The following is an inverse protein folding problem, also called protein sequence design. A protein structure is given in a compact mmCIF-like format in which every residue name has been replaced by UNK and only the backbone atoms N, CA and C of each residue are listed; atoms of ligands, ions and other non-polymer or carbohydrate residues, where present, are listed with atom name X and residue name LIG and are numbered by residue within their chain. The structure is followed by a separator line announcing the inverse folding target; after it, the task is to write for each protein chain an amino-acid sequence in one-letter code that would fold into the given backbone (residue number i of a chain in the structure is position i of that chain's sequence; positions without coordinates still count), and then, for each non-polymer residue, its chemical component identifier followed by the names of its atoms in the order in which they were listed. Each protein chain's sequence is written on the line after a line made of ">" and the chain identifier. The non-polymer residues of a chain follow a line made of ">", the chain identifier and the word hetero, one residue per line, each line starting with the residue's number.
data_IF_598568626217
#
_entry.id   IF_598568626217
#
_cell.length_a   1.000
_cell.length_b   1.000
_cell.length_c   1.000
_cell.angle_alpha   90.00
_cell.angle_beta   90.00
_cell.angle_gamma   90.00
#
_symmetry.space_group_name_H-M   'P 1'
#
loop_
_entity.id
_entity.type
_entity.pdbx_description
1 polymer ?
#
# COMPACT_ATOMS: atom_id res chain seq x y z
N UNK A 1 23.09 8.13 -22.57
CA UNK A 1 21.85 7.02 -21.87
C UNK A 1 21.09 7.73 -20.98
N UNK A 2 19.68 7.86 -21.09
CA UNK A 2 18.85 8.46 -20.83
C UNK A 2 18.49 7.86 -19.20
N UNK A 3 18.75 8.90 -18.10
CA UNK A 3 18.85 8.00 -16.91
C UNK A 3 17.58 8.04 -16.55
N UNK A 4 16.74 9.04 -16.92
CA UNK A 4 15.13 9.31 -16.39
C UNK A 4 14.74 8.39 -17.22
N UNK A 5 14.82 7.78 -18.18
CA UNK A 5 13.92 6.31 -18.74
C UNK A 5 14.20 5.27 -17.56
N UNK A 6 15.58 5.04 -17.58
CA UNK A 6 15.66 3.85 -16.82
C UNK A 6 15.28 4.04 -15.83
N UNK A 7 15.26 5.00 -14.81
CA UNK A 7 14.49 4.63 -13.18
C UNK A 7 13.18 4.74 -13.52
N UNK A 8 12.38 5.45 -14.47
CA UNK A 8 11.34 5.46 -14.71
C UNK A 8 11.02 3.45 -15.30
N UNK A 9 11.01 2.88 -16.12
CA UNK A 9 11.38 1.46 -16.24
C UNK A 9 11.34 0.55 -14.99
N UNK A 10 12.51 1.01 -14.57
CA UNK A 10 12.73 0.02 -12.94
C UNK A 10 11.55 0.29 -11.84
N UNK A 11 10.71 1.81 -11.81
CA UNK A 11 9.56 1.98 -11.07
C UNK A 11 8.86 1.19 -11.46
N UNK A 12 8.06 1.01 -12.58
CA UNK A 12 7.17 0.24 -13.34
C UNK A 12 7.05 -1.21 -12.98
N UNK A 13 8.37 -1.56 -13.50
CA UNK A 13 8.82 -3.19 -13.14
C UNK A 13 8.80 -3.21 -11.47
N UNK A 14 8.69 -2.45 -10.71
CA UNK A 14 9.13 -3.02 -9.35
C UNK A 14 7.68 -2.96 -8.75
N UNK A 15 7.23 -1.75 -9.30
CA UNK A 15 5.57 -1.56 -8.53
C UNK A 15 4.53 -2.33 -9.39
N UNK A 16 4.87 -2.66 -10.61
CA UNK A 16 4.04 -3.93 -10.81
C UNK A 16 3.82 -5.04 -9.97
N UNK A 17 5.28 -5.70 -10.48
CA UNK A 17 5.14 -6.80 -9.29
C UNK A 17 5.07 -6.71 -7.74
N UNK A 18 4.82 -5.60 -6.96
CA UNK A 18 5.12 -5.28 -5.35
C UNK A 18 3.32 -5.56 -5.04
N UNK A 19 2.87 -4.60 -6.71
CA UNK A 19 1.49 -4.31 -6.28
C UNK A 19 0.57 -5.66 -6.50
N UNK A 20 1.14 -6.59 -7.50
CA UNK A 20 0.48 -7.67 -7.56
C UNK A 20 0.18 -8.88 -6.32
N UNK A 21 1.93 -9.00 -5.84
CA UNK A 21 2.33 -9.18 -4.54
C UNK A 21 1.10 -9.18 -3.34
N UNK A 22 1.18 -8.45 -3.18
CA UNK A 22 0.03 -7.34 -2.01
C UNK A 22 -1.23 -7.73 -2.34
N UNK A 23 -1.96 -7.59 -3.63
CA UNK A 23 -3.02 -8.16 -3.98
C UNK A 23 -3.08 -9.46 -3.89
N UNK A 24 -2.37 -10.03 -4.24
CA UNK A 24 -2.43 -12.14 -3.54
C UNK A 24 -2.31 -12.18 -2.39
N UNK A 25 -1.49 -11.84 -1.35
CA UNK A 25 -1.40 -11.67 -0.14
C UNK A 25 -2.91 -10.97 0.41
N UNK A 26 -3.69 -10.00 0.37
CA UNK A 26 -4.86 -9.69 0.63
C UNK A 26 -6.08 -10.51 0.32
N UNK A 27 -5.85 -11.31 -1.13
CA UNK A 27 -6.73 -12.67 -1.17
C UNK A 27 -6.97 -13.69 -0.63
N UNK A 28 -5.57 -13.89 -0.40
CA UNK A 28 -5.11 -15.22 0.78
C UNK A 28 -5.82 -14.69 2.28
N UNK A 29 -5.71 -13.59 2.60
CA UNK A 29 -6.28 -13.09 4.22
C UNK A 29 -7.55 -13.47 3.84
N UNK A 30 -8.16 -13.03 2.68
CA UNK A 30 -10.06 -12.65 2.54
C UNK A 30 -10.25 -14.07 2.33
N UNK A 31 -9.24 -15.54 1.83
CA UNK A 31 -9.72 -16.90 2.50
C UNK A 31 -10.24 -17.10 3.63
N UNK A 32 -9.45 -16.59 4.60
CA UNK A 32 -10.30 -16.83 6.20
C UNK A 32 -11.33 -16.37 6.60
N UNK A 33 -11.76 -15.76 5.76
CA UNK A 33 -13.72 -15.53 5.98
C UNK A 33 -14.34 -16.71 6.08
N UNK A 34 -13.78 -17.53 5.42
CA UNK A 34 -14.57 -19.05 5.50
C UNK A 34 -15.05 -19.99 6.64
N UNK A 35 -16.07 -19.64 7.36
CA UNK A 35 -15.97 -20.08 9.03
C UNK A 35 -16.51 -21.67 8.96
N UNK A 36 -16.75 -22.56 7.98
CA UNK A 36 -16.41 -23.53 7.87
C UNK A 36 -15.19 -24.22 7.94
N UNK A 37 -14.27 -23.13 8.05
CA UNK A 37 -12.55 -23.98 8.23
C UNK A 37 -12.18 -23.31 9.41
N UNK A 38 -12.68 -21.89 9.86
CA UNK A 38 -11.99 -21.44 10.68
C UNK A 38 -12.87 -20.73 11.66
N UNK A 39 -12.78 -20.41 12.85
CA UNK A 39 -13.37 -19.93 13.57
C UNK A 39 -12.80 -18.50 14.32
N UNK A 40 -13.21 -17.35 14.14
CA UNK A 40 -12.57 -15.91 14.72
C UNK A 40 -13.90 -15.11 15.03
N UNK A 41 -13.43 -13.97 15.82
CA UNK A 41 -14.51 -13.31 16.63
C UNK A 41 -14.67 -11.77 15.33
N UNK A 42 -15.45 -10.94 15.30
CA UNK A 42 -16.03 -9.67 14.20
C UNK A 42 -14.21 -8.97 15.14
N UNK A 43 -14.07 -8.62 15.87
CA UNK A 43 -12.71 -8.33 16.67
C UNK A 43 -11.40 -8.52 15.56
N UNK A 44 -11.57 -10.03 15.24
CA UNK A 44 -9.90 -10.20 14.82
C UNK A 44 -10.61 -9.70 13.11
N UNK A 45 -12.07 -9.70 12.80
CA UNK A 45 -11.58 -9.08 11.89
C UNK A 45 -11.40 -7.38 11.42
N UNK A 46 -11.98 -6.43 12.54
CA UNK A 46 -11.46 -5.50 12.64
C UNK A 46 -10.12 -5.24 12.56
N UNK A 47 -9.09 -5.53 13.64
CA UNK A 47 -7.99 -5.90 13.62
C UNK A 47 -7.03 -5.98 12.09
N UNK A 48 -7.38 -7.37 11.72
CA UNK A 48 -6.73 -7.21 10.48
C UNK A 48 -7.15 -6.45 9.69
N UNK A 49 -8.10 -5.93 8.98
CA UNK A 49 -8.85 -4.55 8.45
C UNK A 49 -8.02 -3.25 8.63
N UNK A 50 -8.37 -3.27 9.95
CA UNK A 50 -7.38 -1.54 10.59
C UNK A 50 -5.83 -2.22 10.23
N UNK A 51 -5.30 -3.15 10.38
CA UNK A 51 -3.89 -2.99 10.31
C UNK A 51 -3.38 -3.18 8.52
N UNK A 52 -4.22 -3.22 7.94
CA UNK A 52 -3.92 -3.15 6.20
C UNK A 52 -3.99 -1.94 5.68
N UNK A 53 -5.52 -1.37 6.68
CA UNK A 53 -5.57 0.20 6.23
C UNK A 53 -4.37 1.13 6.48
N UNK A 54 -4.15 0.90 7.87
CA UNK A 54 -3.35 1.48 8.68
C UNK A 54 -1.74 1.32 7.23
N UNK A 55 -1.14 0.29 6.91
CA UNK A 55 -0.32 0.37 5.92
C UNK A 55 -0.61 0.76 4.62
N UNK A 56 -1.65 0.77 4.37
CA UNK A 56 -2.22 1.88 2.84
C UNK A 56 -2.01 3.09 2.95
N UNK A 57 -2.62 3.65 4.36
CA UNK A 57 -2.08 4.80 5.20
C UNK A 57 -0.71 5.13 4.91
N UNK A 58 -0.33 5.04 5.50
CA UNK A 58 1.33 5.24 5.54
C UNK A 58 1.91 5.02 3.85
N UNK A 59 1.87 3.95 3.28
CA UNK A 59 2.39 4.22 1.24
C UNK A 59 1.70 5.23 1.30
N UNK A 60 0.66 6.19 1.58
CA UNK A 60 0.08 7.12 0.52
C UNK A 60 0.96 8.43 1.78
N UNK A 61 0.93 8.65 2.93
CA UNK A 61 1.58 8.94 3.35
C UNK A 61 3.52 9.44 2.53
N UNK A 62 4.08 8.33 2.51
CA UNK A 62 5.20 8.65 1.94
C UNK A 62 5.60 8.55 0.54
N UNK A 63 4.30 8.83 -0.57
CA UNK A 63 3.99 8.98 -1.86
C UNK A 63 3.61 10.58 -2.14
N UNK A 64 3.13 11.23 -0.74
CA UNK A 64 3.02 12.71 -0.65
C UNK A 64 3.85 13.40 -0.01
N UNK A 65 4.62 13.12 1.03
CA UNK A 65 5.72 13.56 1.65
C UNK A 65 7.00 14.13 0.66
N UNK A 66 7.10 13.04 -0.56
CA UNK A 66 8.02 13.55 -1.31
C UNK A 66 7.14 14.41 -2.97
N UNK A 67 5.99 14.67 -2.63
CA UNK A 67 5.87 15.86 -3.80
C UNK A 67 5.81 17.18 -2.85
N UNK A 68 5.90 17.68 -1.77
CA UNK A 68 6.12 18.74 -1.32
C UNK A 68 7.42 19.28 -0.62
N UNK A 69 7.99 19.58 -1.88
CA UNK A 69 9.18 20.91 -1.62
C UNK A 69 8.34 22.36 -2.23
N UNK A 70 7.03 22.40 -2.13
CA UNK A 70 6.60 23.40 -2.29
C UNK A 70 7.06 24.30 -0.81
N UNK A 71 7.91 25.02 -0.48
CA UNK A 71 8.61 25.90 0.53
C UNK A 71 7.32 27.00 0.57
N UNK A 72 6.98 27.19 1.92
CA UNK A 72 5.84 28.43 2.03
C UNK A 72 5.85 29.17 1.72
N UNK A 73 6.09 29.68 0.18
CA UNK A 73 5.93 31.61 0.70
C UNK A 73 5.07 32.04 1.14
N UNK A 74 5.47 32.98 2.02
CA UNK A 74 4.89 33.29 2.97
C UNK A 74 4.51 34.75 2.21
N UNK A 75 3.30 35.35 2.05
CA UNK A 75 3.48 36.33 1.49
C UNK A 75 2.45 37.11 3.09
N UNK A 76 2.28 38.30 2.84
CA UNK A 76 1.55 39.46 3.86
C UNK A 76 0.15 39.29 3.40
#
# INVERSE_FOLDING_TARGET
>A
MDKGRKAREKFIELAEKRVSRAIKDIRLIGNLSNKSNYSYAQEDVRKIVAALKGEVDALKARFDATGSDSKPVFKL
#
